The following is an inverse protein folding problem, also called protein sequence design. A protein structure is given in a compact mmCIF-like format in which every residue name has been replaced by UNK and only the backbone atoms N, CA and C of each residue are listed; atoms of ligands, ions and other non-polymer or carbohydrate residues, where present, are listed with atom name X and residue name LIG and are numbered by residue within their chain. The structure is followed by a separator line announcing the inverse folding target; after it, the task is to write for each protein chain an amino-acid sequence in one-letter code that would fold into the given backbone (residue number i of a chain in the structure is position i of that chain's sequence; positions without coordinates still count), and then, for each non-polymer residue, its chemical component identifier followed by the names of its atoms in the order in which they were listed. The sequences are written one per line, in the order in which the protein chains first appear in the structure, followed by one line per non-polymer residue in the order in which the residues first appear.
data_IF_494814455234
#
_entry.id   IF_494814455234
#
_cell.length_a   1.000
_cell.length_b   1.000
_cell.length_c   1.000
_cell.angle_alpha   90.00
_cell.angle_beta   90.00
_cell.angle_gamma   90.00
#
_symmetry.space_group_name_H-M   'P 1'
#
loop_
_entity.id
_entity.type
_entity.pdbx_description
1 polymer ?
#
# COMPACT_ATOMS: atom_id res chain seq x y z
N UNK A 1 24.20 -4.00 -46.90
CA UNK A 1 23.21 -3.61 -46.21
C UNK A 1 23.04 -4.27 -44.67
N UNK A 2 23.86 -3.58 -43.43
CA UNK A 2 23.71 -3.80 -41.99
C UNK A 2 22.55 -2.59 -41.34
N UNK A 3 21.34 -2.81 -41.27
CA UNK A 3 20.59 -2.26 -40.45
C UNK A 3 20.93 -1.89 -39.27
N UNK A 4 21.17 -0.88 -38.79
CA UNK A 4 21.79 -0.27 -37.28
C UNK A 4 20.64 -0.69 -36.47
N UNK A 5 21.37 -1.25 -35.18
CA UNK A 5 20.76 -1.76 -34.07
C UNK A 5 19.48 -0.69 -33.39
N UNK A 6 18.07 -1.20 -33.50
CA UNK A 6 17.04 -0.31 -32.74
C UNK A 6 17.49 -1.03 -31.20
N UNK A 7 17.93 0.28 -30.74
CA UNK A 7 17.80 0.47 -29.34
C UNK A 7 16.16 0.21 -28.61
N UNK A 8 16.42 -0.52 -28.13
CA UNK A 8 15.50 -1.22 -27.12
C UNK A 8 15.91 -0.50 -26.17
N UNK A 9 15.06 1.16 -25.94
CA UNK A 9 14.67 1.88 -24.61
C UNK A 9 14.28 0.84 -23.65
N UNK A 10 14.77 0.35 -22.74
CA UNK A 10 13.97 -0.36 -22.08
C UNK A 10 13.32 0.36 -21.17
N UNK A 11 11.88 0.40 -20.92
CA UNK A 11 10.72 0.96 -19.92
C UNK A 11 11.10 0.86 -18.69
N UNK A 12 11.82 2.29 -17.82
CA UNK A 12 11.88 1.96 -16.71
C UNK A 12 10.79 1.71 -15.43
N UNK A 13 9.72 1.17 -16.17
CA UNK A 13 8.15 1.02 -15.44
C UNK A 13 8.27 -0.44 -15.67
N UNK A 14 8.79 -1.35 -14.47
CA UNK A 14 8.02 -2.53 -13.89
C UNK A 14 6.64 -2.46 -14.08
N UNK A 15 6.07 -3.58 -14.23
CA UNK A 15 4.68 -4.86 -13.90
C UNK A 15 4.74 -4.12 -12.35
N UNK A 16 3.82 -3.17 -11.48
CA UNK A 16 3.84 -3.63 -10.26
C UNK A 16 2.54 -4.62 -9.49
N UNK A 17 1.97 -5.41 -11.08
CA UNK A 17 1.33 -6.12 -10.17
C UNK A 17 1.55 -7.58 -9.92
N UNK A 18 1.55 -8.47 -8.71
CA UNK A 18 1.48 -9.27 -8.18
C UNK A 18 0.89 -10.40 -7.81
N UNK A 19 1.29 -11.71 -7.38
CA UNK A 19 -0.12 -12.35 -6.54
C UNK A 19 -0.29 -12.02 -5.47
N UNK A 20 -1.60 -11.99 -5.20
CA UNK A 20 -1.85 -11.96 -3.54
C UNK A 20 -0.91 -12.26 -2.60
N UNK A 21 -0.43 -11.59 -1.92
CA UNK A 21 1.16 -12.40 -0.79
C UNK A 21 -0.04 -13.21 0.07
N UNK A 22 0.74 -14.54 0.62
CA UNK A 22 0.08 -14.96 1.47
C UNK A 22 -0.35 -14.17 2.54
N UNK A 23 -0.14 -13.62 3.03
CA UNK A 23 -0.03 -13.08 4.75
C UNK A 23 -0.63 -12.51 4.55
N UNK A 24 -1.71 -11.47 3.75
CA UNK A 24 -2.82 -11.16 3.57
C UNK A 24 -4.44 -12.05 3.66
N UNK A 25 -4.11 -12.58 2.76
CA UNK A 25 -5.71 -13.73 3.21
C UNK A 25 -5.44 -14.97 2.20
N UNK A 26 -5.98 -16.41 2.60
CA UNK A 26 -5.92 -17.15 1.60
C UNK A 26 -7.02 -16.95 0.37
N UNK A 27 -7.02 -17.09 -0.81
CA UNK A 27 -7.19 -17.14 -1.68
C UNK A 27 -8.24 -18.08 -2.13
N UNK A 28 -7.58 -19.53 -1.62
CA UNK A 28 -8.46 -20.55 -2.16
C UNK A 28 -9.28 -21.02 -1.29
N UNK A 29 -9.07 -20.76 0.15
CA UNK A 29 -10.16 -20.61 1.10
C UNK A 29 -11.71 -18.97 0.87
N UNK A 30 -10.82 -18.31 0.34
CA UNK A 30 -11.96 -17.14 -0.18
C UNK A 30 -12.61 -17.93 -1.34
N UNK A 31 -11.82 -18.09 -2.31
CA UNK A 31 -12.79 -18.89 -3.55
C UNK A 31 -14.42 -20.01 -2.88
N UNK A 32 -13.25 -20.77 -2.26
CA UNK A 32 -14.18 -21.67 -1.63
C UNK A 32 -15.36 -21.31 -0.89
N UNK A 33 -15.27 -20.10 -0.08
CA UNK A 33 -16.47 -19.79 0.66
C UNK A 33 -17.37 -19.05 -0.34
N UNK A 34 -17.03 -18.38 -1.69
CA UNK A 34 -18.00 -17.56 -2.39
C UNK A 34 -18.28 -18.55 -3.26
N UNK A 35 -19.14 -19.75 -3.16
CA UNK A 35 -19.84 -20.77 -3.62
C UNK A 35 -20.77 -20.34 -4.48
N UNK A 36 -20.90 -19.22 -5.13
CA UNK A 36 -22.04 -18.91 -6.46
C UNK A 36 -20.79 -18.81 -7.42
N UNK A 37 -21.89 -19.97 -8.66
CA UNK A 37 -21.23 -19.75 -10.41
C UNK A 37 -20.59 -18.33 -10.76
N UNK A 38 -20.51 -17.11 -10.12
CA UNK A 38 -20.78 -15.99 -10.79
C UNK A 38 -19.14 -15.18 -10.11
N UNK A 39 -18.02 -15.71 -8.56
CA UNK A 39 -17.04 -14.90 -8.07
C UNK A 39 -16.17 -15.09 -8.78
N UNK A 40 -15.75 -13.76 -9.13
CA UNK A 40 -14.59 -13.40 -9.72
C UNK A 40 -13.44 -13.41 -8.27
N UNK A 41 -13.02 -14.59 -8.30
CA UNK A 41 -11.81 -14.72 -7.12
C UNK A 41 -10.50 -13.73 -7.60
N UNK A 42 -10.21 -12.28 -7.13
CA UNK A 42 -9.46 -11.22 -7.43
C UNK A 42 -7.90 -12.76 -7.08
N UNK A 43 -6.87 -12.79 -7.83
CA UNK A 43 -5.71 -13.20 -7.52
C UNK A 43 -4.33 -12.82 -7.62
N UNK A 44 -4.71 -11.34 -7.89
CA UNK A 44 -3.68 -10.28 -8.42
C UNK A 44 -3.96 -9.20 -7.84
N UNK A 45 -2.87 -8.09 -7.56
CA UNK A 45 -3.37 -6.71 -7.58
C UNK A 45 -1.57 -6.04 -7.43
N UNK A 46 -1.78 -4.44 -6.99
CA UNK A 46 -0.73 -3.85 -6.71
C UNK A 46 -0.32 -3.93 -5.03
N UNK A 47 0.64 -4.28 -4.09
CA UNK A 47 0.82 -4.37 -2.78
C UNK A 47 1.79 -3.78 -2.51
N UNK A 48 1.61 -2.98 -1.77
CA UNK A 48 2.74 -2.43 -0.88
C UNK A 48 3.17 -3.35 0.33
N UNK A 49 4.79 -3.17 0.28
CA UNK A 49 5.20 -3.84 1.17
C UNK A 49 5.23 -3.53 2.94
N UNK A 50 5.17 -3.98 3.61
CA UNK A 50 5.44 -3.54 5.46
C UNK A 50 4.31 -2.47 5.63
N UNK A 51 3.12 -3.07 5.47
CA UNK A 51 2.12 -1.89 5.34
C UNK A 51 1.33 -2.40 7.23
N UNK A 52 2.12 -3.04 7.64
CA UNK A 52 1.72 -3.37 9.53
C UNK A 52 2.70 -2.52 9.84
N UNK A 53 4.01 -2.03 9.05
CA UNK A 53 4.67 -2.00 9.90
C UNK A 53 4.83 -0.16 10.39
N UNK A 54 4.81 -0.18 12.01
CA UNK A 54 4.27 1.46 12.64
C UNK A 54 5.32 1.87 14.02
N UNK A 55 5.77 3.12 13.43
CA UNK A 55 6.56 3.41 14.84
C UNK A 55 5.30 4.03 15.71
N UNK A 56 4.73 3.57 16.05
CA UNK A 56 3.70 4.35 17.41
C UNK A 56 4.39 5.61 18.50
N UNK A 57 5.48 4.87 19.16
CA UNK A 57 6.22 5.72 19.94
C UNK A 57 7.02 6.97 19.25
N UNK A 58 7.12 7.03 18.27
CA UNK A 58 7.56 8.36 17.19
C UNK A 58 6.23 9.24 17.69
N UNK A 59 5.15 9.00 17.68
CA UNK A 59 3.63 9.77 17.85
C UNK A 59 3.06 9.64 19.43
N UNK A 60 4.09 9.06 20.05
CA UNK A 60 3.49 9.07 21.63
C UNK A 60 2.42 8.45 21.76
N UNK A 61 1.75 7.38 20.91
CA UNK A 61 0.52 6.51 21.23
C UNK A 61 1.50 5.30 21.83
N UNK A 62 0.39 4.33 22.39
CA UNK A 62 0.57 3.02 22.99
C UNK A 62 0.56 1.90 21.54
N UNK A 63 1.53 1.18 21.97
CA UNK A 63 1.15 0.00 20.90
C UNK A 63 0.04 -1.30 20.73
N UNK A 64 -1.06 -1.20 21.81
CA UNK A 64 -1.99 -1.69 22.13
C UNK A 64 -3.39 -0.66 21.08
N UNK A 65 -3.11 0.39 20.98
CA UNK A 65 -4.12 1.40 20.20
C UNK A 65 -3.04 1.45 18.56
N UNK A 66 -2.33 1.45 18.28
CA UNK A 66 -1.62 1.07 17.09
C UNK A 66 -2.22 -0.06 16.40
N UNK A 67 -2.28 -1.27 17.22
CA UNK A 67 -2.87 -2.71 16.62
C UNK A 67 -4.00 -2.51 16.48
N UNK A 68 -4.89 -1.98 16.65
CA UNK A 68 -6.58 -1.35 16.22
C UNK A 68 -6.83 -0.40 15.45
N UNK A 69 -5.82 0.24 14.93
CA UNK A 69 -6.10 1.66 14.09
C UNK A 69 -5.73 0.50 12.72
N UNK A 70 -6.89 1.38 11.86
CA UNK A 70 -6.52 0.92 10.75
C UNK A 70 -5.43 1.47 9.84
N UNK A 71 -4.92 0.16 8.78
CA UNK A 71 -3.29 0.85 8.13
C UNK A 71 -3.27 2.01 7.37
N UNK A 72 -4.47 2.68 6.90
CA UNK A 72 -4.58 3.60 6.26
C UNK A 72 -4.09 5.14 6.47
N UNK A 73 -4.93 4.98 8.34
CA UNK A 73 -4.55 5.79 8.92
C UNK A 73 -3.42 5.71 9.81
N UNK A 74 -3.16 4.85 9.70
CA UNK A 74 -1.15 4.69 9.94
C UNK A 74 -0.38 4.65 9.47
N UNK A 75 -0.57 4.68 7.83
CA UNK A 75 0.24 5.44 7.05
C UNK A 75 0.30 6.61 6.86
N UNK A 76 -0.84 7.26 6.90
CA UNK A 76 -1.22 8.75 6.53
C UNK A 76 -0.53 9.23 7.78
N UNK A 77 -0.11 9.03 8.83
CA UNK A 77 0.29 9.47 10.05
C UNK A 77 1.37 9.64 10.15
N UNK A 78 2.42 8.47 9.41
CA UNK A 78 3.60 8.08 8.69
C UNK A 78 4.36 9.33 7.76
N UNK A 79 3.65 9.36 7.07
CA UNK A 79 3.75 10.65 6.03
C UNK A 79 3.35 11.60 6.45
N UNK A 80 2.09 11.99 7.11
CA UNK A 80 2.41 13.18 7.75
C UNK A 80 3.82 13.54 8.55
N UNK A 81 3.98 12.84 9.80
CA UNK A 81 5.14 12.99 10.41
C UNK A 81 6.32 13.21 9.48
N UNK A 82 6.87 12.40 8.14
CA UNK A 82 8.14 12.45 7.65
C UNK A 82 7.77 13.84 6.66
N UNK A 83 6.88 13.80 6.63
CA UNK A 83 6.91 15.53 6.03
C UNK A 83 6.95 16.68 6.72
N UNK A 84 6.20 16.29 8.14
CA UNK A 84 6.76 17.30 8.57
C UNK A 84 8.43 17.91 9.41
N UNK A 85 8.82 16.67 9.71
CA UNK A 85 10.14 16.26 9.72
C UNK A 85 10.89 17.09 8.30
N UNK A 86 10.41 16.89 7.51
CA UNK A 86 11.07 17.58 6.03
C UNK A 86 10.79 18.72 6.08
N UNK A 87 10.20 19.57 6.09
CA UNK A 87 10.12 20.61 5.64
C UNK A 87 9.92 21.97 7.08
N UNK A 88 9.45 21.25 8.36
CA UNK A 88 9.91 21.93 9.55
C UNK A 88 8.65 23.49 10.28
N UNK A 89 7.66 23.43 9.15
CA UNK A 89 6.87 24.16 8.46
C UNK A 89 5.43 23.99 10.25
N UNK A 90 5.47 24.96 10.82
CA UNK A 90 5.01 25.26 12.17
C UNK A 90 4.12 26.47 11.84
N UNK A 91 3.45 26.51 10.62
CA UNK A 91 1.92 27.36 10.32
C UNK A 91 0.59 26.30 10.30
N UNK A 92 -0.41 27.68 10.57
CA UNK A 92 -1.90 26.82 10.51
C UNK A 92 -1.99 26.31 9.39
N UNK A 93 -1.61 24.92 9.76
CA UNK A 93 -1.55 24.01 8.51
C UNK A 93 -3.22 22.99 8.48
N UNK A 94 -3.62 23.14 7.24
CA UNK A 94 -4.68 22.17 6.97
C UNK A 94 -4.60 20.92 6.65
N UNK A 95 -4.99 19.74 6.87
CA UNK A 95 -4.53 18.51 6.21
C UNK A 95 -5.99 17.72 5.59
N UNK A 96 -5.46 17.54 4.14
CA UNK A 96 -6.99 17.16 3.39
C UNK A 96 -6.37 15.69 2.71
N UNK A 97 -6.86 14.95 3.40
CA UNK A 97 -6.58 13.17 2.74
C UNK A 97 -8.08 12.90 1.77
N UNK A 98 -7.71 12.19 0.65
CA UNK A 98 -9.16 11.07 0.36
C UNK A 98 -8.60 9.98 0.81
N UNK A 99 -9.48 9.52 1.46
CA UNK A 99 -10.08 7.91 1.81
C UNK A 99 -10.77 7.42 1.47
N UNK A 100 -10.84 6.51 0.84
CA UNK A 100 -11.82 5.50 -0.06
C UNK A 100 -12.03 4.02 0.58
N UNK A 101 -12.50 3.27 0.86
CA UNK A 101 -12.49 1.82 1.04
C UNK A 101 -13.37 1.68 -0.39
N UNK A 102 -13.01 0.47 -0.59
CA UNK A 102 -13.87 -0.39 -1.83
C UNK A 102 -14.35 -2.20 -1.80
#
# INVERSE_FOLDING_TARGET
ARTPGSHVEESKYADGIEGIPFERWDVEADALRRCDDVSIVRRFGGFMRDLDMFDASCLGMSSKEAVLMDPQQRMLLTLAATAYQAEGTALRTNILVGISSF
#
